data_IF_670058259803
#
_entry.id   IF_670058259803
#
_cell.length_a   1.000
_cell.length_b   1.000
_cell.length_c   1.000
_cell.angle_alpha   90.00
_cell.angle_beta   90.00
_cell.angle_gamma   90.00
#
_symmetry.space_group_name_H-M   'P 1'
#
loop_
_entity.id
_entity.type
_entity.pdbx_description
1 polymer ?
#
# COMPACT_ATOMS: atom_id res chain seq x y z
N UNK A 1 46.86 -56.18 7.32
CA UNK A 1 46.87 -54.85 8.08
C UNK A 1 46.71 -54.42 7.40
N UNK A 2 45.97 -53.43 5.93
CA UNK A 2 45.98 -52.73 5.41
C UNK A 2 45.75 -51.38 5.81
N UNK A 3 46.15 -50.03 5.95
CA UNK A 3 45.89 -48.78 6.21
C UNK A 3 45.36 -48.04 4.88
N UNK A 4 43.84 -48.01 4.93
CA UNK A 4 43.02 -47.36 3.77
C UNK A 4 43.31 -45.51 4.12
N UNK A 5 44.29 -44.77 3.53
CA UNK A 5 44.76 -43.11 3.39
C UNK A 5 43.37 -42.68 2.78
N UNK A 6 42.05 -42.22 3.46
CA UNK A 6 41.06 -40.88 2.73
C UNK A 6 41.75 -39.95 2.09
N UNK A 7 41.79 -39.78 0.97
CA UNK A 7 41.87 -38.21 0.71
C UNK A 7 40.79 -37.32 0.59
N UNK A 8 40.96 -36.23 1.34
CA UNK A 8 39.91 -34.99 1.39
C UNK A 8 40.11 -34.38 0.33
N UNK A 9 39.28 -34.65 -0.75
CA UNK A 9 39.65 -33.42 -1.75
C UNK A 9 38.79 -32.42 -1.35
N UNK A 10 39.57 -31.19 -0.68
CA UNK A 10 38.31 -29.85 -1.17
C UNK A 10 37.95 -29.37 -2.31
N UNK A 11 37.12 -29.31 -2.52
CA UNK A 11 36.06 -28.36 -3.59
C UNK A 11 36.26 -26.68 -2.89
N UNK A 12 37.06 -25.99 -3.57
CA UNK A 12 36.89 -24.52 -3.71
C UNK A 12 35.91 -24.11 -4.46
N UNK A 13 34.74 -24.05 -4.11
CA UNK A 13 33.88 -23.27 -4.72
C UNK A 13 34.19 -21.72 -5.13
N UNK A 14 34.51 -22.00 -6.46
CA UNK A 14 34.57 -20.17 -6.88
C UNK A 14 33.59 -19.81 -7.52
N UNK A 15 33.19 -18.79 -6.47
CA UNK A 15 32.25 -17.66 -6.91
C UNK A 15 32.78 -17.32 -7.89
N UNK A 16 31.79 -17.28 -8.58
CA UNK A 16 31.99 -16.63 -10.07
C UNK A 16 30.48 -15.45 -9.52
N UNK A 17 30.87 -13.98 -9.55
CA UNK A 17 30.54 -12.79 -9.06
C UNK A 17 30.02 -12.53 -10.64
N UNK A 18 28.79 -12.58 -11.31
CA UNK A 18 28.36 -11.93 -12.10
C UNK A 18 28.19 -10.67 -11.80
N UNK A 19 29.01 -9.94 -11.96
CA UNK A 19 28.55 -8.23 -12.02
C UNK A 19 27.58 -8.01 -12.86
N UNK A 20 25.97 -8.03 -12.60
CA UNK A 20 25.27 -7.51 -13.48
C UNK A 20 25.66 -6.02 -14.27
N UNK A 21 25.97 -5.85 -15.44
CA UNK A 21 25.92 -4.43 -16.10
C UNK A 21 24.23 -4.11 -16.06
N UNK A 22 24.03 -3.59 -15.23
CA UNK A 22 23.00 -2.00 -15.46
C UNK A 22 22.86 -1.93 -16.67
N UNK A 23 22.07 -2.35 -17.63
CA UNK A 23 22.67 -1.33 -19.23
C UNK A 23 21.64 -0.13 -18.43
N UNK A 24 23.24 0.86 -18.83
CA UNK A 24 22.52 2.18 -18.77
C UNK A 24 22.29 2.75 -19.88
N UNK A 25 21.03 2.92 -19.79
CA UNK A 25 20.65 3.60 -21.12
C UNK A 25 21.13 5.05 -21.15
N UNK A 26 22.01 5.12 -21.98
CA UNK A 26 22.37 6.21 -23.04
C UNK A 26 21.13 7.34 -22.98
N UNK A 27 20.99 7.79 -21.96
CA UNK A 27 19.53 8.56 -22.46
C UNK A 27 20.28 9.20 -23.61
N UNK A 28 20.27 9.83 -25.03
CA UNK A 28 20.65 10.43 -26.01
C UNK A 28 19.37 11.82 -25.38
N UNK A 29 19.60 12.50 -24.52
CA UNK A 29 19.04 13.90 -24.35
C UNK A 29 18.87 14.67 -25.30
N UNK A 30 18.00 14.34 -26.28
CA UNK A 30 17.90 15.60 -27.30
C UNK A 30 17.73 17.04 -26.90
N UNK A 31 19.19 17.86 -27.14
CA UNK A 31 18.97 18.89 -26.32
C UNK A 31 19.20 19.97 -27.52
N UNK A 32 18.55 21.37 -27.79
CA UNK A 32 18.59 22.40 -28.23
C UNK A 32 18.70 23.66 -27.64
N UNK A 33 19.91 24.19 -28.16
CA UNK A 33 20.59 25.31 -27.55
C UNK A 33 19.47 26.45 -28.38
N UNK A 34 19.24 26.67 -29.08
CA UNK A 34 17.79 27.34 -29.58
C UNK A 34 16.96 26.96 -30.18
N UNK A 35 15.21 27.82 -30.01
CA UNK A 35 14.25 27.25 -31.17
C UNK A 35 14.91 27.30 -32.58
N UNK A 36 15.91 27.80 -32.97
CA UNK A 36 15.73 28.26 -34.77
C UNK A 36 16.98 26.32 -34.69
N UNK A 37 17.74 25.99 -34.06
CA UNK A 37 18.14 24.97 -33.93
C UNK A 37 17.44 23.84 -33.95
N UNK A 38 16.61 23.67 -33.17
CA UNK A 38 15.41 22.88 -33.06
C UNK A 38 14.25 22.64 -34.28
N UNK A 39 14.72 23.59 -34.69
CA UNK A 39 13.61 23.91 -36.17
C UNK A 39 14.63 23.16 -37.32
N UNK A 40 15.69 23.46 -37.57
CA UNK A 40 16.49 23.05 -38.47
C UNK A 40 16.66 21.45 -38.35
N UNK A 41 16.47 21.19 -37.64
CA UNK A 41 16.94 19.50 -37.01
C UNK A 41 15.15 18.88 -37.42
N UNK A 42 14.00 19.63 -37.28
CA UNK A 42 12.93 19.06 -37.36
C UNK A 42 11.91 18.96 -36.56
N UNK A 43 12.43 19.78 -35.76
CA UNK A 43 11.47 19.67 -34.14
C UNK A 43 10.74 21.01 -33.86
N UNK A 44 9.67 21.20 -33.96
CA UNK A 44 8.85 22.21 -33.33
C UNK A 44 7.95 21.45 -32.80
N UNK A 45 7.03 22.20 -32.22
CA UNK A 45 6.12 22.38 -31.27
C UNK A 45 6.67 21.22 -29.94
N UNK A 46 7.28 21.38 -29.57
CA UNK A 46 7.92 20.25 -27.92
C UNK A 46 7.45 20.59 -26.91
N UNK A 47 6.44 19.72 -26.78
CA UNK A 47 5.49 19.61 -25.25
C UNK A 47 6.12 19.24 -24.10
N UNK A 48 6.41 20.18 -22.65
CA UNK A 48 6.59 19.75 -21.69
C UNK A 48 6.83 18.03 -21.06
N UNK A 49 7.88 17.64 -21.05
CA UNK A 49 8.03 16.17 -20.97
C UNK A 49 8.70 15.82 -21.82
N UNK A 50 8.60 16.16 -23.36
CA UNK A 50 8.82 15.45 -24.53
C UNK A 50 10.48 15.38 -24.91
N UNK A 51 11.75 14.54 -25.39
CA UNK A 51 12.84 14.87 -25.64
C UNK A 51 13.14 16.52 -26.21
N UNK A 52 14.11 16.85 -25.74
CA UNK A 52 14.63 18.34 -26.39
C UNK A 52 13.65 19.57 -26.06
N UNK A 53 12.71 19.26 -24.85
CA UNK A 53 11.93 19.98 -24.55
C UNK A 53 13.21 20.81 -23.21
N UNK A 54 12.69 22.54 -23.24
CA UNK A 54 13.42 23.11 -22.05
C UNK A 54 13.12 24.43 -21.80
N UNK A 55 12.13 24.87 -20.14
CA UNK A 55 11.57 25.83 -20.07
C UNK A 55 12.61 27.25 -21.09
N UNK A 56 13.85 27.02 -20.88
CA UNK A 56 14.50 28.51 -21.39
C UNK A 56 13.77 28.41 -23.38
N UNK A 57 13.57 27.51 -23.87
CA UNK A 57 12.87 27.15 -24.99
C UNK A 57 11.48 27.37 -25.06
N UNK A 58 10.91 27.35 -24.11
CA UNK A 58 9.04 27.73 -23.85
C UNK A 58 9.09 29.31 -23.26
N UNK A 59 9.05 30.34 -24.03
CA UNK A 59 9.63 31.13 -23.83
C UNK A 59 7.89 32.11 -23.32
N UNK A 60 6.95 31.67 -23.43
CA UNK A 60 5.82 32.34 -23.27
C UNK A 60 5.33 31.10 -22.10
N UNK A 61 5.75 30.23 -21.67
CA UNK A 61 5.18 29.73 -20.68
C UNK A 61 4.26 28.26 -20.54
N UNK A 62 3.58 28.60 -21.75
CA UNK A 62 2.35 27.78 -22.15
C UNK A 62 2.32 26.33 -22.22
N UNK A 63 4.07 25.59 -22.03
CA UNK A 63 4.14 24.70 -21.84
C UNK A 63 4.68 23.65 -23.36
N UNK A 64 5.19 24.62 -24.29
CA UNK A 64 4.81 24.77 -25.67
C UNK A 64 5.96 25.00 -26.00
N UNK A 65 7.61 24.35 -26.85
CA UNK A 65 8.60 25.44 -26.76
C UNK A 65 8.97 24.62 -28.48
N UNK A 66 9.49 26.01 -28.99
CA UNK A 66 9.74 26.13 -30.32
C UNK A 66 8.27 25.95 -31.27
N UNK A 67 7.49 26.30 -31.13
CA UNK A 67 6.08 26.16 -31.84
C UNK A 67 6.26 26.56 -33.15
N UNK A 68 5.76 25.79 -34.16
CA UNK A 68 6.36 25.86 -35.54
C UNK A 68 5.81 27.17 -36.25
N UNK A 69 4.91 27.67 -35.32
CA UNK A 69 3.92 29.00 -35.87
C UNK A 69 4.98 30.11 -35.86
N UNK A 70 5.71 30.10 -34.73
CA UNK A 70 7.10 31.07 -34.67
C UNK A 70 8.45 31.25 -35.34
N UNK A 71 8.64 29.83 -35.78
CA UNK A 71 9.54 29.50 -36.62
C UNK A 71 9.40 30.82 -38.24
N UNK A 72 10.95 31.40 -38.52
CA UNK A 72 11.01 32.24 -39.22
C UNK A 72 10.53 31.55 -40.83
N UNK A 73 10.12 31.61 -41.83
CA UNK A 73 9.73 31.46 -42.95
C UNK A 73 11.56 30.78 -43.28
N UNK A 74 11.08 29.74 -44.25
CA UNK A 74 12.41 28.76 -44.42
C UNK A 74 13.16 28.30 -43.35
N UNK A 75 13.52 28.61 -42.00
CA UNK A 75 14.29 27.75 -41.27
C UNK A 75 13.70 26.25 -40.62
N UNK A 76 12.32 26.09 -40.86
CA UNK A 76 11.92 25.00 -40.50
C UNK A 76 12.38 23.96 -41.86
N UNK A 77 12.93 23.09 -41.26
CA UNK A 77 13.53 22.07 -42.36
C UNK A 77 12.87 20.90 -42.25
N UNK A 78 11.44 20.18 -42.63
CA UNK A 78 10.80 18.87 -42.65
C UNK A 78 11.54 18.01 -42.13
N UNK A 79 12.09 16.68 -41.43
CA UNK A 79 12.93 15.42 -41.59
C UNK A 79 12.72 15.02 -42.75
N UNK A 80 13.00 15.18 -43.82
CA UNK A 80 12.91 13.92 -44.87
C UNK A 80 12.97 12.85 -44.61
N UNK A 81 12.43 11.61 -44.97
CA UNK A 81 11.59 10.54 -43.82
C UNK A 81 12.64 9.94 -44.83
N UNK A 82 14.09 9.73 -44.55
CA UNK A 82 14.75 8.71 -44.65
C UNK A 82 13.67 7.11 -44.38
N UNK A 83 13.58 6.24 -44.82
CA UNK A 83 13.16 5.03 -44.83
C UNK A 83 14.90 4.02 -44.05
N UNK A 84 15.21 4.95 -42.93
CA UNK A 84 15.43 4.57 -42.02
C UNK A 84 14.27 3.50 -41.43
N UNK A 85 14.77 2.15 -41.15
CA UNK A 85 13.74 1.70 -39.96
C UNK A 85 13.68 1.98 -38.99
N UNK A 86 12.50 2.32 -38.76
CA UNK A 86 12.26 3.16 -37.68
C UNK A 86 12.42 2.23 -36.19
N UNK A 87 13.56 2.57 -35.57
CA UNK A 87 13.81 2.41 -34.11
C UNK A 87 12.59 2.77 -33.43
N UNK A 88 11.91 2.13 -33.37
CA UNK A 88 10.62 2.73 -32.50
C UNK A 88 10.96 2.19 -31.12
N UNK A 89 11.52 3.77 -30.67
CA UNK A 89 11.73 3.83 -29.10
C UNK A 89 10.73 3.14 -27.93
N UNK A 90 11.52 2.00 -27.69
CA UNK A 90 10.35 1.56 -26.83
C UNK A 90 10.49 2.05 -25.55
N UNK A 91 9.19 2.43 -24.88
CA UNK A 91 8.72 2.61 -23.52
C UNK A 91 7.57 3.03 -23.59
N UNK A 92 7.13 4.05 -22.55
CA UNK A 92 5.86 4.73 -22.36
C UNK A 92 5.77 5.61 -23.13
N UNK A 93 4.68 5.41 -23.37
CA UNK A 93 3.68 6.66 -24.67
C UNK A 93 2.19 6.82 -23.98
N UNK A 94 2.11 8.33 -24.16
CA UNK A 94 0.69 8.77 -24.01
C UNK A 94 -0.03 8.99 -25.11
N UNK A 95 -1.52 8.60 -25.28
CA UNK A 95 -2.32 8.41 -26.43
C UNK A 95 -3.54 8.77 -26.42
N UNK A 96 -4.01 9.91 -26.64
CA UNK A 96 -5.57 10.46 -25.85
C UNK A 96 -5.90 10.24 -24.73
N UNK A 97 -5.04 10.36 -23.45
CA UNK A 97 -5.29 10.36 -22.13
C UNK A 97 -5.08 9.22 -21.74
N UNK A 98 -4.08 8.17 -22.40
CA UNK A 98 -4.76 7.34 -21.93
C UNK A 98 -2.65 6.54 -22.22
N UNK A 99 -2.18 6.02 -21.37
CA UNK A 99 -0.90 5.45 -20.74
C UNK A 99 -0.73 3.91 -21.62
N UNK A 100 -0.02 3.70 -22.84
CA UNK A 100 0.88 2.81 -23.01
C UNK A 100 2.31 2.05 -23.31
N UNK A 101 2.61 0.97 -23.02
CA UNK A 101 3.87 0.91 -23.54
C UNK A 101 4.07 -0.27 -24.56
N UNK A 102 5.45 0.87 -25.42
CA UNK A 102 5.53 0.56 -26.55
C UNK A 102 7.08 -0.68 -26.79
N UNK A 103 7.00 -1.60 -26.86
CA UNK A 103 8.24 -2.36 -27.28
C UNK A 103 8.78 -2.25 -28.34
N UNK A 104 10.00 -2.68 -28.34
CA UNK A 104 11.07 -2.18 -29.81
C UNK A 104 10.90 -2.91 -31.07
N UNK A 105 9.45 -3.85 -31.43
CA UNK A 105 9.26 -4.00 -32.73
C UNK A 105 7.72 -3.17 -32.93
N UNK A 106 7.45 -2.39 -32.19
CA UNK A 106 6.81 -1.29 -32.37
C UNK A 106 4.93 -2.00 -32.14
N UNK A 107 4.88 -2.92 -31.14
CA UNK A 107 4.07 -3.46 -30.59
C UNK A 107 3.68 -2.83 -29.29
N UNK A 108 2.51 -3.11 -28.85
CA UNK A 108 2.05 -2.47 -27.43
C UNK A 108 2.18 -3.82 -26.33
N UNK A 109 3.13 -3.45 -24.96
CA UNK A 109 2.86 -4.46 -24.16
C UNK A 109 1.24 -4.58 -23.75
N UNK A 110 0.68 -5.97 -23.41
CA UNK A 110 -0.56 -6.26 -23.20
C UNK A 110 -0.61 -7.20 -22.05
N UNK A 111 -1.81 -7.13 -21.50
CA UNK A 111 -1.85 -8.40 -20.55
C UNK A 111 -0.98 -8.58 -19.66
N UNK A 112 0.25 -7.79 -19.10
CA UNK A 112 1.26 -8.03 -18.43
C UNK A 112 1.84 -6.68 -17.81
N UNK A 113 2.81 -6.88 -16.99
CA UNK A 113 3.31 -5.58 -15.97
C UNK A 113 4.18 -5.13 -16.23
N UNK A 114 4.95 -4.23 -16.50
CA UNK A 114 5.61 -3.30 -16.54
C UNK A 114 6.40 -2.68 -15.10
N UNK A 115 7.09 -2.75 -14.88
CA UNK A 115 7.69 -2.66 -13.37
C UNK A 115 6.13 -2.54 -12.24
N UNK A 116 6.03 -1.37 -11.98
CA UNK A 116 4.60 -1.38 -10.81
C UNK A 116 3.09 -0.77 -11.28
N UNK A 117 3.58 -1.17 -13.03
CA UNK A 117 2.27 -0.77 -13.86
C UNK A 117 1.78 -1.92 -14.64
N UNK A 118 0.61 -2.35 -14.32
CA UNK A 118 -0.66 -3.33 -15.74
C UNK A 118 -1.06 -2.76 -16.49
N UNK A 119 -0.43 -3.38 -18.05
CA UNK A 119 -1.10 -3.03 -19.14
C UNK A 119 -2.24 -4.37 -20.02
N UNK A 120 -3.28 -3.85 -19.80
CA UNK A 120 -4.62 -4.29 -20.18
C UNK A 120 -4.31 -5.00 -21.50
N UNK A 121 -5.57 -6.08 -21.86
CA UNK A 121 -5.78 -6.52 -23.18
C UNK A 121 -5.95 -5.72 -24.33
N UNK A 122 -5.96 -4.25 -23.74
CA UNK A 122 -6.47 -3.41 -25.46
C UNK A 122 -5.33 -2.26 -25.32
N UNK A 123 -4.13 -3.08 -24.50
CA UNK A 123 -2.65 -2.21 -24.30
C UNK A 123 -2.77 -0.93 -23.32
N UNK A 124 -4.27 -0.64 -22.84
CA UNK A 124 -3.85 0.62 -21.93
C UNK A 124 -3.45 0.44 -20.37
N UNK A 125 -2.62 1.24 -19.65
CA UNK A 125 -2.53 1.25 -18.72
C UNK A 125 -3.48 1.43 -17.41
N UNK A 126 -3.60 -0.05 -17.07
CA UNK A 126 -4.87 -0.08 -15.51
C UNK A 126 -4.72 1.13 -14.99
N UNK A 127 -5.74 1.83 -14.00
CA UNK A 127 -5.99 2.46 -13.12
C UNK A 127 -6.94 2.83 -12.70
N UNK A 128 -7.45 3.04 -11.04
CA UNK A 128 -8.50 3.38 -9.88
C UNK A 128 -9.23 1.84 -10.59
N UNK A 129 -8.66 0.49 -10.46
CA UNK A 129 -9.37 -0.57 -10.79
C UNK A 129 -9.09 -1.56 -10.08
N UNK A 130 -9.35 -3.12 -9.48
CA UNK A 130 -9.05 -3.95 -8.80
C UNK A 130 -8.63 -4.96 -10.39
N UNK A 131 -7.71 -5.75 -10.42
CA UNK A 131 -7.03 -6.46 -11.55
C UNK A 131 -6.85 -8.24 -10.92
N UNK A 132 -7.14 -9.02 -11.57
CA UNK A 132 -6.80 -10.26 -11.28
C UNK A 132 -5.87 -10.88 -11.96
N UNK A 133 -4.99 -11.22 -11.48
CA UNK A 133 -3.40 -11.73 -12.65
C UNK A 133 -3.37 -13.11 -12.43
N UNK A 134 -3.53 -13.58 -13.68
CA UNK A 134 -3.97 -15.23 -13.64
C UNK A 134 -2.62 -15.71 -13.57
N UNK A 135 -1.48 -15.00 -14.20
CA UNK A 135 0.21 -15.48 -13.66
C UNK A 135 0.35 -15.72 -11.96
N UNK A 136 0.29 -14.69 -11.66
CA UNK A 136 0.24 -14.47 -10.08
C UNK A 136 -0.35 -14.77 -9.05
N UNK A 137 -1.52 -15.18 -10.13
CA UNK A 137 -3.00 -15.88 -9.29
C UNK A 137 -3.36 -14.99 -7.77
N UNK A 138 -3.83 -13.69 -8.03
CA UNK A 138 -3.88 -12.40 -7.04
C UNK A 138 -4.53 -11.62 -7.45
N UNK A 139 -5.15 -11.04 -6.94
CA UNK A 139 -5.90 -9.72 -7.33
C UNK A 139 -4.98 -8.38 -6.66
N UNK A 140 -4.61 -7.74 -7.13
CA UNK A 140 -4.51 -6.16 -7.27
C UNK A 140 -5.14 -5.13 -7.29
N UNK A 141 -4.60 -4.23 -6.59
CA UNK A 141 -5.34 -2.78 -7.20
C UNK A 141 -4.51 -1.76 -7.34
N UNK A 142 -5.24 -1.18 -9.32
CA UNK A 142 -4.17 0.01 -9.56
C UNK A 142 -4.85 0.59 -8.65
N UNK A 143 -4.19 2.24 -8.70
CA UNK A 143 -4.23 3.51 -8.14
C UNK A 143 -4.40 4.14 -9.09
N UNK A 144 -4.65 5.77 -9.04
CA UNK A 144 -5.21 6.74 -9.93
C UNK A 144 -3.70 7.19 -10.60
N UNK A 145 -2.61 7.15 -10.35
CA UNK A 145 -1.21 6.98 -10.72
C UNK A 145 -0.72 6.14 -11.72
N UNK A 146 -1.68 4.56 -11.25
CA UNK A 146 -1.49 3.46 -12.44
C UNK A 146 -0.31 2.50 -11.28
N UNK A 147 0.41 2.71 -10.50
CA UNK A 147 0.96 1.85 -9.67
C UNK A 147 -0.19 0.91 -8.70
N UNK A 148 0.50 -0.03 -8.48
CA UNK A 148 -0.23 -1.14 -7.95
C UNK A 148 -0.02 -0.68 -6.42
N UNK A 149 -1.35 -0.74 -5.35
CA UNK A 149 -0.97 -0.72 -4.25
C UNK A 149 -0.25 -1.73 -3.26
N UNK A 150 0.17 -1.25 -2.33
CA UNK A 150 1.00 -2.14 -1.42
C UNK A 150 0.77 -1.57 0.15
N UNK A 151 1.18 -2.61 0.89
CA UNK A 151 0.85 -2.05 2.47
C UNK A 151 -0.10 -1.35 2.70
N UNK A 152 -1.48 -1.55 2.37
CA UNK A 152 -2.63 -0.55 2.84
C UNK A 152 -3.77 -0.98 2.17
N UNK A 153 -4.80 -0.26 3.06
CA UNK A 153 -5.92 -0.48 2.96
C UNK A 153 -6.72 0.05 1.29
N UNK A 154 -7.65 -0.81 1.25
CA UNK A 154 -8.62 -0.22 -0.43
C UNK A 154 -9.87 -0.86 0.17
N UNK A 155 -10.39 -0.05 0.32
CA UNK A 155 -11.99 0.17 1.12
C UNK A 155 -11.74 -0.95 2.56
N UNK A 156 -12.53 -2.23 2.30
CA UNK A 156 -12.26 -3.39 3.48
C UNK A 156 -11.40 -4.37 2.74
N UNK A 157 -10.45 -4.29 1.93
CA UNK A 157 -9.56 -5.34 1.40
C UNK A 157 -8.15 -4.43 1.85
N UNK A 158 -7.04 -5.35 2.67
CA UNK A 158 -5.73 -5.12 2.17
C UNK A 158 -5.09 -5.75 1.08
N UNK A 159 -3.79 -4.74 0.60
CA UNK A 159 -2.78 -5.01 0.04
C UNK A 159 -1.58 -5.25 0.41
N UNK A 160 -1.13 -6.60 0.61
CA UNK A 160 0.11 -6.80 1.04
C UNK A 160 1.62 -5.80 0.45
N UNK A 161 2.55 -6.00 1.03
CA UNK A 161 3.93 -6.06 0.26
C UNK A 161 4.29 -6.10 -0.92
N UNK A 162 3.86 -6.99 -1.70
CA UNK A 162 3.93 -7.59 -2.81
C UNK A 162 3.05 -7.35 -3.81
N UNK A 163 1.65 -6.44 -2.99
CA UNK A 163 0.41 -6.19 -4.19
C UNK A 163 -0.48 -7.02 -4.18
N UNK A 164 -0.05 -8.16 -3.34
CA UNK A 164 -1.40 -9.04 -3.45
C UNK A 164 -2.56 -9.01 -2.42
N UNK A 165 -4.26 -8.81 -2.95
CA UNK A 165 -5.12 -8.40 -2.11
C UNK A 165 -4.50 -10.09 -0.61
N UNK A 166 -4.64 -9.70 0.19
CA UNK A 166 -4.69 -10.67 1.00
C UNK A 166 -5.88 -11.53 2.25
N UNK A 167 -6.02 -12.69 2.05
CA UNK A 167 -6.98 -13.92 2.19
C UNK A 167 -7.00 -14.70 2.83
N UNK A 168 -7.92 -15.19 3.92
CA UNK A 168 -7.66 -15.99 4.77
C UNK A 168 -6.63 -15.76 5.61
N UNK A 169 -6.23 -14.98 6.27
CA UNK A 169 -4.67 -14.59 6.63
C UNK A 169 -4.96 -13.20 7.88
N UNK A 170 -3.90 -13.84 8.70
CA UNK A 170 -4.00 -12.48 9.58
C UNK A 170 -2.78 -11.12 9.05
N UNK A 171 -3.36 -10.03 9.33
CA UNK A 171 -2.43 -8.86 9.10
C UNK A 171 -2.60 -8.17 9.99
N UNK A 172 -1.45 -8.04 10.66
CA UNK A 172 -0.66 -6.59 11.91
C UNK A 172 -0.81 -5.34 10.94
N UNK A 173 -1.48 -4.32 10.85
CA UNK A 173 -1.61 -2.98 10.55
C UNK A 173 -0.61 -1.95 11.20
N UNK A 174 0.56 -1.47 11.24
CA UNK A 174 1.42 -0.35 11.95
C UNK A 174 0.68 0.69 12.18
N UNK A 175 -0.21 1.76 10.80
CA UNK A 175 -0.48 2.78 10.83
C UNK A 175 -1.75 2.58 11.65
N UNK A 176 -2.85 1.54 11.77
CA UNK A 176 -3.81 1.25 12.72
C UNK A 176 -3.41 0.74 14.49
N UNK A 177 -2.12 0.24 14.27
CA UNK A 177 -1.72 -0.76 15.33
C UNK A 177 -2.86 -1.49 15.65
N UNK A 178 -3.17 -2.31 15.06
CA UNK A 178 -3.90 -3.70 15.32
C UNK A 178 -4.27 -5.09 14.71
N UNK A 179 -4.39 -5.78 14.92
CA UNK A 179 -4.21 -6.82 13.86
C UNK A 179 -5.89 -7.26 13.32
N UNK A 180 -5.66 -7.59 11.93
CA UNK A 180 -7.15 -7.97 11.55
C UNK A 180 -7.65 -8.98 10.67
N UNK A 181 -8.27 -9.68 11.06
CA UNK A 181 -8.56 -11.12 9.88
C UNK A 181 -9.05 -10.81 8.75
N UNK A 182 -8.40 -11.35 7.68
CA UNK A 182 -9.17 -11.26 6.09
C UNK A 182 -9.75 -12.50 5.89
N UNK A 183 -11.11 -12.70 5.37
CA UNK A 183 -11.58 -13.03 5.12
C UNK A 183 -11.51 -13.89 3.66
N UNK A 184 -12.01 -15.08 3.33
CA UNK A 184 -11.56 -15.81 1.76
C UNK A 184 -11.54 -15.15 0.58
N UNK A 185 -13.08 -14.32 0.77
CA UNK A 185 -13.55 -13.39 -0.04
C UNK A 185 -12.91 -11.92 0.13
N UNK A 186 -11.50 -11.72 0.90
CA UNK A 186 -10.68 -10.65 1.23
C UNK A 186 -10.68 -9.48 2.25
N UNK A 187 -12.16 -9.53 2.21
CA UNK A 187 -12.61 -8.62 3.21
C UNK A 187 -12.41 -9.07 4.36
N UNK A 188 -12.18 -7.93 5.19
CA UNK A 188 -11.66 -7.90 6.56
C UNK A 188 -13.05 -8.51 7.66
N UNK A 189 -12.64 -9.31 8.65
CA UNK A 189 -13.86 -9.77 9.26
C UNK A 189 -13.85 -8.57 10.76
N UNK A 190 -15.39 -8.79 10.95
CA UNK A 190 -15.70 -7.04 11.80
C UNK A 190 -17.26 -8.11 12.63
N UNK A 191 -17.14 -7.92 14.43
CA UNK A 191 -17.98 -8.04 14.78
C UNK A 191 -17.97 -9.61 14.98
N UNK A 192 -16.94 -10.80 14.87
CA UNK A 192 -16.98 -12.27 14.59
C UNK A 192 -15.93 -12.62 15.08
N UNK A 193 -16.12 -14.04 15.37
CA UNK A 193 -14.80 -14.70 15.78
C UNK A 193 -14.52 -15.31 14.76
N UNK A 194 -12.84 -15.23 14.92
CA UNK A 194 -11.99 -16.05 13.80
C UNK A 194 -11.30 -16.92 15.05
N UNK A 195 -11.58 -18.24 14.91
CA UNK A 195 -10.97 -19.13 16.19
C UNK A 195 -11.15 -18.96 17.51
N UNK A 196 -10.52 -18.20 17.82
CA UNK A 196 -10.43 -17.76 19.54
C UNK A 196 -10.01 -16.29 19.60
N UNK A 197 -9.99 -15.64 18.64
CA UNK A 197 -9.91 -14.27 18.48
C UNK A 197 -11.17 -13.71 18.21
N UNK A 198 -11.13 -12.46 18.50
CA UNK A 198 -12.99 -11.76 18.39
C UNK A 198 -12.02 -10.47 17.67
N UNK A 199 -13.11 -10.12 16.89
CA UNK A 199 -12.61 -8.87 15.61
C UNK A 199 -13.86 -7.75 16.12
N UNK A 200 -13.79 -6.85 16.41
CA UNK A 200 -14.52 -5.90 16.68
C UNK A 200 -15.35 -5.19 15.34
N UNK A 201 -16.20 -4.18 15.95
CA UNK A 201 -16.76 -3.51 14.89
C UNK A 201 -16.10 -2.66 14.00
N UNK A 202 -15.02 -2.23 14.33
CA UNK A 202 -13.81 -1.31 13.63
C UNK A 202 -12.74 -2.83 12.72
N UNK A 203 -13.08 -4.01 12.83
CA UNK A 203 -12.13 -4.81 12.52
C UNK A 203 -10.93 -5.64 13.26
N UNK A 204 -10.67 -4.48 14.17
CA UNK A 204 -9.51 -5.05 14.85
C UNK A 204 -9.59 -5.88 15.99
N UNK A 205 -8.60 -6.79 16.08
CA UNK A 205 -8.80 -7.96 17.23
C UNK A 205 -8.92 -7.49 18.36
N UNK A 206 -9.58 -8.03 19.43
CA UNK A 206 -9.86 -7.32 20.60
C UNK A 206 -8.80 -8.00 21.46
N UNK A 207 -8.57 -7.23 22.33
CA UNK A 207 -7.46 -7.10 23.82
C UNK A 207 -7.98 -7.04 24.72
N UNK A 208 -7.51 -7.69 25.71
CA UNK A 208 -8.35 -7.16 27.37
C UNK A 208 -9.49 -6.79 27.73
N UNK A 209 -10.41 -7.08 27.01
CA UNK A 209 -11.94 -6.48 27.15
C UNK A 209 -12.92 -8.03 26.87
N UNK A 210 -14.49 -7.44 27.41
CA UNK A 210 -15.35 -8.09 27.14
C UNK A 210 -16.00 -8.08 25.54
N UNK A 211 -16.47 -9.04 25.07
CA UNK A 211 -16.58 -8.62 23.65
C UNK A 211 -17.82 -9.59 23.67
N UNK A 212 -18.64 -9.59 22.32
CA UNK A 212 -19.87 -10.45 21.68
C UNK A 212 -20.97 -9.97 23.18
N UNK A 213 -21.10 -8.68 23.26
CA UNK A 213 -22.68 -8.36 24.02
C UNK A 213 -22.16 -8.61 25.58
N UNK A 214 -20.87 -8.61 25.98
CA UNK A 214 -20.20 -8.77 27.54
C UNK A 214 -20.03 -10.65 27.67
N UNK A 215 -20.27 -11.44 26.90
CA UNK A 215 -20.41 -12.14 26.82
C UNK A 215 -19.03 -13.23 27.24
N UNK A 216 -18.00 -12.77 26.68
CA UNK A 216 -16.55 -13.52 26.65
C UNK A 216 -15.80 -12.57 26.71
N UNK A 217 -15.08 -12.78 27.51
CA UNK A 217 -13.41 -11.79 27.80
C UNK A 217 -12.32 -12.70 26.81
N UNK A 218 -11.30 -11.68 26.32
CA UNK A 218 -10.06 -12.22 25.76
C UNK A 218 -8.99 -11.54 25.85
N UNK A 219 -8.09 -11.86 26.33
CA UNK A 219 -6.75 -11.67 27.38
C UNK A 219 -5.82 -10.44 26.51
N UNK A 220 -4.74 -10.08 27.56
CA UNK A 220 -4.13 -9.33 26.33
C UNK A 220 -3.41 -9.62 25.65
N UNK A 221 -3.42 -11.26 24.84
CA UNK A 221 -2.97 -11.44 23.59
C UNK A 221 -3.97 -11.82 22.93
N UNK A 222 -5.12 -11.47 23.31
CA UNK A 222 -6.35 -11.33 22.07
C UNK A 222 -7.24 -12.74 22.48
N UNK A 223 -6.78 -13.86 23.17
CA UNK A 223 -7.15 -15.16 22.61
C UNK A 223 -8.50 -14.61 23.70
N UNK A 224 -9.70 -15.49 23.63
CA UNK A 224 -10.79 -15.88 24.16
C UNK A 224 -10.04 -16.54 26.01
N UNK A 225 -10.26 -16.13 27.32
CA UNK A 225 -10.12 -16.71 28.08
C UNK A 225 -11.31 -17.90 28.48
N UNK A 226 -11.11 -19.18 28.47
CA UNK A 226 -12.13 -19.68 28.71
C UNK A 226 -11.80 -20.07 30.20
N UNK A 227 -12.82 -19.19 31.05
CA UNK A 227 -12.42 -18.92 32.20
C UNK A 227 -13.67 -19.95 33.14
N UNK A 228 -13.05 -21.22 32.96
CA UNK A 228 -13.50 -21.99 34.12
C UNK A 228 -13.50 -21.71 35.40
N UNK A 229 -13.72 -20.90 35.77
CA UNK A 229 -13.20 -19.90 36.86
C UNK A 229 -14.65 -20.07 38.02
N UNK A 230 -14.53 -20.47 38.75
CA UNK A 230 -15.95 -21.24 40.09
C UNK A 230 -16.77 -20.09 39.47
N UNK A 231 -17.86 -19.98 39.67
CA UNK A 231 -18.89 -19.03 39.28
C UNK A 231 -18.84 -18.29 39.47
N UNK A 232 -18.47 -17.70 41.13
CA UNK A 232 -18.09 -16.52 42.20
C UNK A 232 -17.05 -15.50 41.46
N UNK A 233 -16.21 -16.25 40.72
CA UNK A 233 -15.13 -14.98 40.30
C UNK A 233 -14.75 -14.21 38.87
N UNK A 234 -16.38 -14.98 38.54
CA UNK A 234 -16.57 -14.63 37.19
C UNK A 234 -17.44 -13.34 36.88
N UNK A 235 -18.23 -13.73 37.34
CA UNK A 235 -19.48 -12.79 37.75
C UNK A 235 -18.90 -11.75 38.39
N UNK A 236 -18.15 -11.76 39.46
CA UNK A 236 -17.80 -10.39 40.08
C UNK A 236 -16.69 -10.02 39.18
N UNK A 237 -16.05 -10.45 38.16
CA UNK A 237 -15.25 -9.68 37.52
C UNK A 237 -15.51 -8.82 36.15
N UNK A 238 -16.84 -9.57 35.75
CA UNK A 238 -18.13 -8.96 34.96
C UNK A 238 -18.47 -7.71 35.31
N UNK A 239 -19.19 -7.76 36.61
CA UNK A 239 -19.85 -6.93 37.40
C UNK A 239 -18.58 -5.34 37.65
N UNK A 240 -17.56 -6.11 38.07
CA UNK A 240 -16.26 -4.64 38.44
C UNK A 240 -16.45 -3.93 36.81
N UNK A 241 -16.40 -4.87 35.70
CA UNK A 241 -16.14 -3.90 34.60
C UNK A 241 -17.30 -2.94 34.41
N UNK A 242 -18.34 -3.87 34.59
CA UNK A 242 -19.71 -2.57 34.49
C UNK A 242 -19.61 -1.91 35.29
N UNK A 243 -19.91 -2.22 36.34
CA UNK A 243 -19.76 -1.08 37.56
C UNK A 243 -18.69 0.03 37.23
N UNK A 244 -17.35 0.11 37.26
CA UNK A 244 -16.58 0.78 36.39
C UNK A 244 -17.39 1.46 35.41
N UNK A 245 -17.51 1.18 33.97
CA UNK A 245 -18.23 1.63 33.38
C UNK A 245 -19.31 2.67 33.38
N UNK A 246 -20.39 2.55 34.22
CA UNK A 246 -21.71 3.15 34.55
C UNK A 246 -20.70 4.23 35.97
N UNK A 247 -19.86 4.13 36.37
CA UNK A 247 -19.27 5.24 36.81
C UNK A 247 -18.50 6.01 36.35
N UNK A 248 -18.18 5.58 35.35
CA UNK A 248 -17.15 6.22 34.29
C UNK A 248 -18.07 7.13 34.28
N UNK A 249 -19.11 6.73 33.41
CA UNK A 249 -20.52 7.39 32.44
C UNK A 249 -20.72 8.62 33.55
N UNK A 250 -21.00 8.34 34.54
CA UNK A 250 -21.99 9.18 35.85
C UNK A 250 -21.11 10.24 35.96
N UNK A 251 -19.92 10.10 36.27
CA UNK A 251 -18.48 11.07 36.22
C UNK A 251 -18.58 11.85 35.47
N UNK A 252 -18.56 11.62 34.27
CA UNK A 252 -18.40 12.27 33.14
C UNK A 252 -19.45 13.30 32.56
N UNK A 253 -20.94 12.76 32.87
CA UNK A 253 -22.04 13.26 32.53
C UNK A 253 -22.34 14.45 33.47
N UNK A 254 -22.04 14.88 34.93
CA UNK A 254 -22.17 15.48 35.69
C UNK A 254 -20.64 16.82 36.03
N UNK A 255 -19.18 16.00 35.91
CA UNK A 255 -18.20 16.43 35.93
C UNK A 255 -17.42 17.02 35.26
N UNK A 256 -17.65 16.60 33.93
CA UNK A 256 -16.79 16.24 32.73
C UNK A 256 -15.02 16.14 33.26
N UNK A 257 -14.92 15.28 33.57
CA UNK A 257 -13.47 14.68 33.81
C UNK A 257 -12.95 14.22 32.73
N UNK A 258 -11.40 15.31 32.82
CA UNK A 258 -10.39 14.39 31.90
C UNK A 258 -10.41 12.76 32.14
N UNK A 259 -10.21 11.97 30.95
CA UNK A 259 -10.06 10.34 30.82
C UNK A 259 -8.62 10.29 31.83
N UNK A 260 -7.80 11.04 32.36
CA UNK A 260 -6.64 11.10 33.19
C UNK A 260 -7.20 11.13 34.86
N UNK A 261 -8.05 12.00 34.71
CA UNK A 261 -8.90 12.33 36.02
C UNK A 261 -9.62 11.29 36.72
N UNK A 262 -10.49 10.79 35.34
CA UNK A 262 -11.16 9.76 35.19
C UNK A 262 -10.51 8.44 35.98
N UNK A 263 -9.60 7.76 35.32
CA UNK A 263 -8.96 7.03 35.62
C UNK A 263 -8.25 7.02 37.28
N UNK A 264 -7.90 8.20 37.53
CA UNK A 264 -7.54 8.24 38.86
C UNK A 264 -8.36 7.88 40.00
N UNK A 265 -9.51 8.66 39.56
CA UNK A 265 -10.73 8.44 40.52
C UNK A 265 -11.47 7.06 40.53
N UNK A 266 -11.05 6.62 39.24
CA UNK A 266 -11.62 5.19 39.52
C UNK A 266 -10.87 3.87 40.64
N UNK A 267 -9.67 3.95 40.18
CA UNK A 267 -8.67 3.20 41.25
C UNK A 267 -7.95 3.88 42.06
N UNK A 268 -8.51 5.03 42.39
CA UNK A 268 -8.19 5.51 43.73
C UNK A 268 -8.87 4.82 45.34
N UNK A 269 -7.75 4.69 45.94
CA UNK A 269 -8.19 4.16 47.18
C UNK A 269 -9.13 5.11 48.09
N UNK A 270 -9.39 6.33 47.56
CA UNK A 270 -10.26 7.23 48.51
C UNK A 270 -11.71 7.33 47.17
N UNK A 271 -11.03 6.77 45.93
CA UNK A 271 -12.55 6.76 45.16
C UNK A 271 -13.14 5.46 45.28
N UNK A 272 -13.11 5.01 43.76
CA UNK A 272 -14.17 3.71 43.87
C UNK A 272 -13.37 2.61 43.75
N UNK A 273 -11.87 2.09 44.01
CA UNK A 273 -11.36 1.01 44.14
C UNK A 273 -11.45 0.47 43.25
N UNK A 274 -11.97 0.96 42.31
CA UNK A 274 -11.48 -0.47 40.78
C UNK A 274 -10.50 -0.81 40.18
N UNK A 275 -10.18 -2.21 40.21
CA UNK A 275 -8.96 -2.71 39.54
C UNK A 275 -8.82 -1.79 38.42
N UNK A 276 -6.80 -1.78 37.88
CA UNK A 276 -6.64 -0.82 37.11
C UNK A 276 -6.82 -1.30 35.71
N UNK A 277 -7.01 -2.90 35.26
CA UNK A 277 -8.12 -3.44 33.80
C UNK A 277 -9.52 -2.90 34.01
N UNK A 278 -10.36 -2.50 35.01
CA UNK A 278 -11.59 -2.31 34.87
C UNK A 278 -12.15 -0.40 34.96
N UNK A 279 -10.85 -0.09 35.26
CA UNK A 279 -11.06 1.41 34.95
C UNK A 279 -10.75 1.68 33.64
N UNK A 280 -9.81 0.89 33.03
CA UNK A 280 -9.06 1.25 31.91
C UNK A 280 -10.11 0.62 30.93
N UNK A 281 -10.77 -0.23 31.46
CA UNK A 281 -11.97 -0.67 29.97
C UNK A 281 -12.60 0.38 30.55
N UNK A 282 -13.63 0.99 31.66
CA UNK A 282 -14.35 1.93 31.85
C UNK A 282 -14.04 3.25 30.84
N UNK A 283 -12.55 3.65 30.49
CA UNK A 283 -12.19 4.74 29.73
C UNK A 283 -12.59 4.60 28.04
N UNK A 284 -12.11 3.68 27.97
CA UNK A 284 -12.00 3.25 26.92
C UNK A 284 -13.27 3.05 25.91
N UNK A 285 -14.34 2.28 26.70
CA UNK A 285 -15.92 2.28 26.19
C UNK A 285 -16.75 3.26 26.72
N UNK A 286 -16.20 4.76 27.47
CA UNK A 286 -17.39 5.76 28.01
C UNK A 286 -17.85 6.53 26.68
N UNK A 287 -17.69 6.38 25.79
CA UNK A 287 -18.09 7.14 24.59
C UNK A 287 -18.60 5.94 22.99
N UNK A 288 -18.92 4.48 23.62
CA UNK A 288 -19.23 3.90 22.64
C UNK A 288 -20.31 3.23 22.77
N UNK A 289 -21.61 4.40 22.54
CA UNK A 289 -22.68 3.98 22.19
C UNK A 289 -23.13 4.32 20.72
#
# INVERSE_FOLDING_TARGET
MKKTFLLKTSLASLSVLTILAQPTFANDTIHFSSCTEAWQNGYSDIHRGEPGYSSRLDKDGDGVACERSKAPRGVFKPRQSHSQSSRTTSGWVNRDGAWYYLKSDGSYVTNSWQGNYYLKSDGKMAKNEWLYDNVYQGWYYLKSDGTYAKNSWQGDYYLKSDGKMAKSEWIYDGGYQGWYYLKSDGSYAKNSWQGNYYLKSDGKMAKNEWVDGGRYFVGSDGLWQNQSVSQSSSNQTKTDYTNALEKAKNYNSWANMSKKRLYKQLTSQYGEKFTSDAAQYAIDHLNAD
#
